data_IF_633554901771
#
_entry.id   IF_633554901771
#
_cell.length_a   1.000
_cell.length_b   1.000
_cell.length_c   1.000
_cell.angle_alpha   90.00
_cell.angle_beta   90.00
_cell.angle_gamma   90.00
#
_symmetry.space_group_name_H-M   'P 1'
#
loop_
_entity.id
_entity.type
_entity.pdbx_description
1 polymer ?
#
# COMPACT_ATOMS: atom_id res chain seq x y z
N UNK A 1 -11.68 -6.22 14.38
CA UNK A 1 -11.18 -5.10 13.68
C UNK A 1 -10.53 -6.07 12.82
N UNK A 2 -10.51 -5.71 11.14
CA UNK A 2 -9.47 -6.57 10.30
C UNK A 2 -7.97 -5.26 10.22
N UNK A 3 -7.60 -6.76 10.49
CA UNK A 3 -5.90 -5.39 9.82
C UNK A 3 -5.36 -6.89 8.58
N UNK A 4 -4.59 -5.94 7.51
CA UNK A 4 -4.55 -7.04 6.77
C UNK A 4 -2.63 -6.62 6.11
N UNK A 5 -2.14 -7.86 6.41
CA UNK A 5 -0.30 -7.28 5.93
C UNK A 5 -0.39 -7.79 4.47
N UNK A 6 0.30 -6.56 3.92
CA UNK A 6 0.86 -7.08 2.45
C UNK A 6 2.26 -7.42 2.53
N UNK A 7 3.14 -8.43 2.26
CA UNK A 7 4.28 -8.37 1.56
C UNK A 7 4.64 -8.78 0.31
N UNK A 8 5.79 -8.39 -0.21
CA UNK A 8 5.73 -8.53 -1.86
C UNK A 8 4.59 -7.98 -2.86
N UNK A 9 4.10 -7.57 -3.15
CA UNK A 9 3.10 -7.21 -4.36
C UNK A 9 3.51 -7.89 -5.78
N UNK A 10 3.42 -8.84 -5.58
CA UNK A 10 3.83 -9.82 -7.22
C UNK A 10 2.59 -9.38 -8.27
N UNK A 11 3.23 -8.86 -9.20
CA UNK A 11 1.64 -9.00 -10.32
C UNK A 11 0.83 -8.08 -10.20
N UNK A 12 0.35 -6.66 -11.25
CA UNK A 12 -0.36 -5.84 -11.21
C UNK A 12 -1.14 -6.91 -12.90
N UNK A 13 -2.25 -6.68 -12.85
CA UNK A 13 -2.86 -6.99 -14.46
C UNK A 13 -4.34 -6.10 -14.51
N UNK A 14 -4.23 -4.87 -15.47
CA UNK A 14 -5.27 -3.86 -15.79
C UNK A 14 -5.73 -3.35 -14.48
N UNK A 15 -6.77 -3.50 -14.36
CA UNK A 15 -7.62 -2.47 -13.00
C UNK A 15 -7.84 -3.98 -11.67
N UNK A 16 -7.19 -4.71 -11.53
CA UNK A 16 -6.80 -5.67 -11.08
C UNK A 16 -5.56 -5.72 -10.01
N UNK A 17 -5.57 -5.59 -8.55
CA UNK A 17 -4.11 -6.10 -8.05
C UNK A 17 -4.49 -7.27 -7.42
N UNK A 18 -3.59 -7.98 -7.88
CA UNK A 18 -4.05 -9.20 -6.53
C UNK A 18 -2.81 -8.97 -5.49
N UNK A 19 -3.26 -9.03 -4.27
CA UNK A 19 -2.45 -9.21 -3.41
C UNK A 19 -2.85 -10.24 -2.56
N UNK A 20 -1.25 -10.80 -1.86
CA UNK A 20 -1.23 -12.50 -1.27
C UNK A 20 -2.57 -13.27 -0.83
N UNK A 21 -3.42 -12.53 -0.53
CA UNK A 21 -4.76 -12.69 0.70
C UNK A 21 -6.02 -11.81 -0.22
N UNK A 22 -5.73 -11.08 -0.99
CA UNK A 22 -7.12 -10.53 -1.84
C UNK A 22 -7.01 -9.51 -3.45
N UNK A 23 -8.05 -10.13 -3.93
CA UNK A 23 -8.13 -9.82 -4.98
C UNK A 23 -9.13 -8.20 -5.06
N UNK A 24 -8.18 -7.24 -5.36
CA UNK A 24 -8.95 -6.01 -5.55
C UNK A 24 -9.53 -5.71 -7.01
N UNK A 25 -10.49 -4.96 -7.41
CA UNK A 25 -11.21 -4.73 -8.80
C UNK A 25 -11.30 -2.89 -8.14
N UNK A 26 -10.82 -2.39 -9.20
CA UNK A 26 -10.82 -1.05 -9.15
C UNK A 26 -11.49 -0.49 -10.33
N UNK A 27 -12.78 -0.96 -10.47
CA UNK A 27 -13.48 0.11 -11.11
C UNK A 27 -14.62 0.45 -10.10
N UNK A 28 -14.79 1.43 -10.70
CA UNK A 28 -16.48 2.72 -9.83
C UNK A 28 -16.17 2.75 -8.50
N UNK A 29 -14.48 2.49 -7.72
CA UNK A 29 -14.01 3.08 -6.51
C UNK A 29 -14.37 1.68 -5.17
N UNK A 30 -15.29 0.77 -5.65
CA UNK A 30 -15.67 -0.60 -4.83
C UNK A 30 -14.94 -1.78 -4.73
N UNK A 31 -14.19 -1.96 -3.27
CA UNK A 31 -13.68 -2.60 -2.84
C UNK A 31 -14.53 -3.80 -2.26
N UNK A 32 -14.85 -4.95 -4.18
CA UNK A 32 -15.58 -5.97 -3.96
C UNK A 32 -15.26 -6.85 -3.36
N UNK A 33 -14.12 -7.41 -2.51
CA UNK A 33 -13.49 -8.60 -1.81
C UNK A 33 -12.88 -8.21 -0.86
N UNK A 34 -12.54 -6.96 0.07
CA UNK A 34 -12.05 -7.21 1.32
C UNK A 34 -13.36 -6.92 2.27
N UNK A 35 -12.93 -7.26 3.27
CA UNK A 35 -13.96 -7.03 4.68
C UNK A 35 -12.74 -5.28 5.16
N UNK A 36 -13.94 -4.64 4.38
CA UNK A 36 -13.41 -3.12 4.77
C UNK A 36 -11.98 -2.90 6.06
N UNK A 37 -11.05 -3.28 5.82
CA UNK A 37 -9.57 -3.12 6.66
C UNK A 37 -10.15 -1.79 7.32
N UNK A 38 -9.78 -1.63 8.39
CA UNK A 38 -9.37 -0.39 9.35
C UNK A 38 -7.91 -0.20 8.66
N UNK A 39 -7.04 -0.60 8.81
CA UNK A 39 -5.57 -0.90 8.90
C UNK A 39 -5.14 -1.74 7.64
N UNK A 40 -4.04 -1.27 7.26
CA UNK A 40 -3.05 -2.15 5.96
C UNK A 40 -1.94 -1.84 6.52
N UNK A 41 -0.98 -2.77 6.82
CA UNK A 41 0.66 -2.96 6.73
C UNK A 41 1.06 -3.42 5.67
N UNK A 42 2.29 -2.43 4.58
CA UNK A 42 2.83 -2.73 3.57
C UNK A 42 4.11 -2.67 3.88
N UNK A 43 4.66 -4.49 3.55
CA UNK A 43 5.84 -4.41 3.45
C UNK A 43 6.79 -4.26 2.21
N UNK A 44 7.70 -3.11 2.26
CA UNK A 44 7.68 -2.89 0.58
C UNK A 44 7.04 -3.08 -0.12
N UNK A 45 5.65 -2.36 -0.88
CA UNK A 45 4.97 -2.85 -1.40
C UNK A 45 5.43 -2.78 -3.08
N UNK A 46 6.25 -2.02 -3.39
CA UNK A 46 7.03 -2.02 -4.90
C UNK A 46 8.03 -2.82 -5.13
N UNK A 47 9.13 -3.44 -4.22
CA UNK A 47 10.10 -3.46 -4.27
C UNK A 47 10.42 -4.53 -5.57
N UNK A 48 9.27 -4.98 -6.14
CA UNK A 48 9.35 -6.19 -7.05
C UNK A 48 8.66 -6.02 -8.72
N UNK A 49 8.61 -4.39 -8.27
CA UNK A 49 7.26 -3.80 -9.21
C UNK A 49 8.07 -2.79 -10.45
N UNK A 50 7.64 -2.88 -11.75
CA UNK A 50 8.05 -2.20 -12.64
C UNK A 50 7.70 -0.51 -12.25
N UNK A 51 7.95 0.43 -13.19
CA UNK A 51 7.61 1.72 -13.12
C UNK A 51 6.29 2.04 -12.98
N UNK A 52 5.67 1.80 -14.02
CA UNK A 52 4.50 1.44 -14.08
C UNK A 52 3.20 1.31 -13.44
N UNK A 53 3.57 -0.04 -13.11
CA UNK A 53 2.98 -1.27 -12.01
C UNK A 53 3.49 -0.17 -10.42
N UNK A 54 4.16 0.52 -10.32
CA UNK A 54 4.72 0.76 -9.05
C UNK A 54 3.78 1.83 -8.89
N UNK A 55 3.51 3.27 -9.83
CA UNK A 55 2.76 4.07 -9.65
C UNK A 55 1.61 3.60 -10.00
N UNK A 56 0.75 2.24 -10.07
CA UNK A 56 -0.83 2.06 -9.88
C UNK A 56 -1.36 1.95 -8.43
N UNK A 57 -0.18 0.68 -8.17
CA UNK A 57 -0.05 0.60 -6.69
C UNK A 57 -0.17 1.61 -5.86
N UNK A 58 0.61 2.46 -6.45
CA UNK A 58 0.76 3.99 -5.33
C UNK A 58 -0.65 4.55 -4.97
N UNK A 59 -1.49 4.72 -6.27
CA UNK A 59 -2.74 5.23 -6.66
C UNK A 59 -3.75 4.79 -5.77
N UNK A 60 -3.35 3.35 -5.60
CA UNK A 60 -4.45 2.66 -5.40
C UNK A 60 -4.51 2.77 -3.42
N UNK A 61 -3.37 2.43 -3.09
CA UNK A 61 -2.78 2.78 -1.73
C UNK A 61 -3.49 4.17 -1.32
N UNK A 62 -3.36 5.04 -2.35
CA UNK A 62 -3.79 6.71 -2.03
C UNK A 62 -5.42 6.24 -1.77
N UNK A 63 -5.83 6.53 -2.82
CA UNK A 63 -6.99 6.50 -2.08
C UNK A 63 -7.87 5.34 -1.61
N UNK A 64 -7.15 4.58 -1.10
CA UNK A 64 -7.95 3.55 0.26
C UNK A 64 -7.29 4.52 1.22
N UNK A 65 -6.43 5.27 1.42
CA UNK A 65 -6.40 6.23 2.86
C UNK A 65 -7.19 7.12 2.05
N UNK A 66 -7.54 7.70 1.76
CA UNK A 66 -8.76 8.84 1.29
C UNK A 66 -10.43 8.23 1.97
N UNK A 67 -10.38 6.62 1.34
CA UNK A 67 -11.49 6.38 2.17
C UNK A 67 -11.61 5.48 3.72
N UNK A 68 -10.69 6.18 3.96
CA UNK A 68 -10.76 5.96 5.58
C UNK A 68 -9.92 4.95 6.53
N UNK A 69 -9.51 3.96 4.89
CA UNK A 69 -8.51 3.20 5.57
C UNK A 69 -6.69 4.09 5.98
N UNK A 70 -6.32 3.70 7.21
CA UNK A 70 -5.27 3.66 7.81
C UNK A 70 -4.13 2.72 6.90
N UNK A 71 -2.86 3.40 6.41
CA UNK A 71 -2.38 2.44 5.41
C UNK A 71 -0.59 2.70 6.42
N UNK A 72 0.07 1.38 6.66
CA UNK A 72 1.68 1.89 7.46
C UNK A 72 2.72 1.16 6.41
N UNK A 73 3.59 1.83 6.05
CA UNK A 73 4.40 0.74 5.18
C UNK A 73 5.69 1.10 5.20
N UNK A 74 6.41 0.30 5.05
CA UNK A 74 7.69 0.17 5.24
C UNK A 74 8.21 0.14 3.39
N UNK A 75 9.63 0.78 3.19
CA UNK A 75 9.85 1.25 1.90
C UNK A 75 11.45 1.98 1.94
N UNK A 76 12.43 1.50 1.19
CA UNK A 76 13.68 2.17 0.88
C UNK A 76 13.50 3.40 -0.15
N UNK A 77 12.65 3.26 -0.83
CA UNK A 77 12.63 3.89 -1.66
C UNK A 77 12.01 5.41 -1.48
N UNK A 78 12.41 6.49 -1.28
CA UNK A 78 12.41 7.96 -0.94
C UNK A 78 11.09 8.70 -1.64
N UNK A 79 10.79 8.56 -3.18
CA UNK A 79 9.72 8.68 -3.87
C UNK A 79 8.56 8.38 -3.44
N UNK A 80 8.12 7.07 -3.04
CA UNK A 80 7.09 6.25 -2.50
C UNK A 80 7.14 6.66 -1.10
N UNK A 81 8.17 7.21 -0.04
CA UNK A 81 7.78 7.82 0.97
C UNK A 81 7.46 8.87 1.14
N UNK A 82 7.81 9.80 -0.13
CA UNK A 82 7.17 10.95 0.35
C UNK A 82 5.72 11.28 -0.32
N UNK A 83 5.41 10.39 -0.92
CA UNK A 83 3.80 10.31 -0.77
C UNK A 83 2.73 10.19 0.26
N UNK A 84 3.24 9.55 1.34
CA UNK A 84 2.69 9.30 3.06
C UNK A 84 2.53 11.03 3.82
N UNK A 85 1.30 11.20 4.11
CA UNK A 85 1.10 11.79 5.28
C UNK A 85 1.94 12.33 5.95
N UNK A 86 2.45 11.00 6.54
CA UNK A 86 3.21 11.25 7.99
C UNK A 86 4.41 10.41 7.49
N UNK A 87 5.69 10.84 7.62
CA UNK A 87 6.67 10.18 7.63
C UNK A 87 8.08 9.51 8.32
N UNK A 88 8.64 8.69 8.97
CA UNK A 88 9.39 8.45 10.06
C UNK A 88 10.49 7.56 9.75
N UNK A 89 11.52 7.48 10.02
CA UNK A 89 12.81 7.07 9.44
C UNK A 89 13.42 5.97 10.85
N UNK A 90 13.88 5.02 10.93
CA UNK A 90 14.63 3.94 11.74
C UNK A 90 16.08 4.57 11.73
N UNK A 91 16.70 5.02 12.92
CA UNK A 91 18.06 5.85 12.69
C UNK A 91 18.32 4.91 14.97
N UNK A 92 18.97 4.07 14.08
CA UNK A 92 19.88 3.61 15.68
C UNK A 92 18.61 2.27 16.14
N UNK A 93 17.53 1.84 15.39
CA UNK A 93 16.76 1.19 16.38
C UNK A 93 15.84 2.05 16.82
N UNK A 94 15.73 3.59 16.60
CA UNK A 94 14.98 4.27 16.99
C UNK A 94 13.79 4.84 16.00
N UNK A 95 12.62 4.85 16.02
CA UNK A 95 11.53 5.45 15.04
C UNK A 95 11.63 6.98 15.47
N UNK A 96 12.04 7.71 14.53
CA UNK A 96 12.48 8.90 14.33
C UNK A 96 11.24 9.88 13.05
N UNK A 97 10.43 11.09 13.59
CA UNK A 97 9.57 11.37 12.68
C UNK A 97 11.06 12.66 11.23
N UNK A 98 10.72 12.28 10.16
CA UNK A 98 11.43 13.02 9.12
C UNK A 98 10.77 14.38 9.12
#
# INVERSE_FOLDING_TARGET
MSVIALKNINKSYGSRVILSDASFNVDHGDLALIRKPKIILADEPTGALDESAESDILEILQALNRSGVTIAMVTHNQVVANICKKLYSIVDGKIVPV
#
